data_IF_310859304475
#
_entry.id   IF_310859304475
#
_cell.length_a   1.000
_cell.length_b   1.000
_cell.length_c   1.000
_cell.angle_alpha   90.00
_cell.angle_beta   90.00
_cell.angle_gamma   90.00
#
_symmetry.space_group_name_H-M   'P 1'
#
loop_
_entity.id
_entity.type
_entity.pdbx_description
1 polymer ?
#
# COMPACT_ATOMS: atom_id res chain seq x y z
N UNK A 1 -4.75 -14.42 -16.10
CA UNK A 1 -5.08 -13.30 -15.54
C UNK A 1 -4.40 -13.59 -13.65
N UNK A 2 -3.35 -12.71 -13.46
CA UNK A 2 -2.75 -12.48 -12.50
C UNK A 2 -4.05 -11.79 -11.26
N UNK A 3 -4.44 -13.22 -10.22
CA UNK A 3 -5.57 -12.26 -8.98
C UNK A 3 -4.73 -11.47 -8.40
N UNK A 4 -5.47 -10.31 -8.02
CA UNK A 4 -4.69 -9.06 -7.21
C UNK A 4 -4.27 -9.71 -5.83
N UNK A 5 -3.80 -8.60 -5.59
CA UNK A 5 -2.75 -9.30 -4.28
C UNK A 5 -2.84 -8.27 -2.99
N UNK A 6 -2.58 -8.29 -2.17
CA UNK A 6 -2.55 -7.42 -1.05
C UNK A 6 -1.95 -6.33 -1.43
N UNK A 7 -0.88 -6.39 -2.17
CA UNK A 7 -0.47 -4.68 -2.19
C UNK A 7 -1.94 -3.98 -3.38
N UNK A 8 -2.51 -4.81 -3.97
CA UNK A 8 -3.21 -4.36 -5.03
C UNK A 8 -4.62 -3.83 -4.01
N UNK A 9 -4.96 -4.70 -2.93
CA UNK A 9 -5.88 -4.75 -2.33
C UNK A 9 -5.76 -3.66 -1.05
N UNK A 10 -4.39 -2.80 -0.89
CA UNK A 10 -3.58 -1.54 0.20
C UNK A 10 -4.16 -0.59 -0.23
N UNK A 11 -4.15 -0.52 -2.18
CA UNK A 11 -3.89 0.38 -3.38
C UNK A 11 -5.34 0.81 -3.12
N UNK A 12 -6.47 -0.33 -3.69
CA UNK A 12 -7.92 0.37 -3.91
C UNK A 12 -8.93 0.42 -2.58
N UNK A 13 -8.03 0.58 -1.48
CA UNK A 13 -8.84 0.99 0.32
C UNK A 13 -8.49 2.42 -0.17
N UNK A 14 -6.87 2.91 0.01
CA UNK A 14 -6.45 4.26 -0.39
C UNK A 14 -7.11 5.12 -1.22
N UNK A 15 -6.96 4.49 -2.20
CA UNK A 15 -7.47 4.86 -3.51
C UNK A 15 -9.08 5.57 -3.55
N UNK A 16 -9.55 4.57 -3.47
CA UNK A 16 -11.61 4.88 -3.19
C UNK A 16 -11.41 4.88 -1.96
N UNK A 17 -10.99 5.42 -0.87
CA UNK A 17 -11.31 6.03 0.81
C UNK A 17 -12.19 4.99 0.94
N UNK A 18 -12.69 3.70 0.36
CA UNK A 18 -13.69 2.51 1.44
C UNK A 18 -13.20 2.58 2.52
N UNK A 19 -14.16 2.16 3.36
CA UNK A 19 -14.41 1.13 4.49
C UNK A 19 -13.65 0.10 4.19
N UNK A 20 -12.68 -0.79 4.87
CA UNK A 20 -11.92 -1.87 4.81
C UNK A 20 -13.16 -3.13 4.48
N UNK A 21 -14.08 -3.20 5.60
CA UNK A 21 -15.00 -4.19 5.20
C UNK A 21 -15.89 -4.27 4.62
N UNK A 22 -15.81 -3.18 3.25
CA UNK A 22 -16.59 -3.62 1.74
C UNK A 22 -15.13 -3.83 1.03
N UNK A 23 -14.40 -4.24 1.54
CA UNK A 23 -13.08 -4.85 0.18
C UNK A 23 -13.88 -5.88 -0.44
N UNK A 24 -14.05 -5.59 -2.21
CA UNK A 24 -14.29 -6.71 -3.22
C UNK A 24 -13.94 -7.54 -2.68
N UNK A 25 -14.86 -8.76 -2.93
CA UNK A 25 -14.15 -10.24 -2.70
C UNK A 25 -13.15 -10.63 -3.73
N UNK A 26 -13.28 -10.68 -4.89
CA UNK A 26 -11.95 -10.44 -5.17
C UNK A 26 -10.53 -10.07 -4.52
N UNK A 27 -10.62 -9.67 -4.09
CA UNK A 27 -9.33 -8.97 -3.56
C UNK A 27 -9.47 -10.54 -2.17
N UNK A 28 -7.93 -10.93 -1.26
CA UNK A 28 -7.64 -11.50 -0.35
C UNK A 28 -8.62 -10.85 0.97
N UNK A 29 -9.11 -11.59 2.33
CA UNK A 29 -10.27 -11.35 3.30
C UNK A 29 -9.35 -10.10 3.76
N UNK A 30 -10.51 -9.22 4.05
CA UNK A 30 -9.99 -7.81 4.50
C UNK A 30 -8.97 -7.95 5.60
N UNK A 31 -8.98 -8.73 6.75
CA UNK A 31 -8.30 -9.20 7.81
C UNK A 31 -6.72 -10.00 7.39
N UNK A 32 -6.76 -10.43 6.47
CA UNK A 32 -5.12 -10.75 5.81
C UNK A 32 -4.83 -9.26 5.28
N UNK A 33 -5.39 -8.28 4.60
CA UNK A 33 -4.63 -7.63 3.80
C UNK A 33 -4.39 -6.62 4.85
N UNK A 34 -5.23 -6.20 6.40
CA UNK A 34 -4.85 -5.58 7.40
C UNK A 34 -3.57 -6.40 8.45
N UNK A 35 -3.63 -7.88 8.30
CA UNK A 35 -2.78 -8.61 8.97
C UNK A 35 -0.72 -7.98 8.46
N UNK A 36 -1.11 -8.10 7.38
CA UNK A 36 -0.22 -7.49 6.48
C UNK A 36 0.39 -6.28 6.69
N UNK A 37 -0.70 -5.64 6.55
CA UNK A 37 -0.49 -4.38 6.80
C UNK A 37 -0.05 -3.73 7.46
N UNK A 38 -0.76 -4.10 8.77
CA UNK A 38 -0.17 -3.76 10.56
C UNK A 38 1.59 -4.26 10.81
N UNK A 39 1.92 -5.91 10.34
CA UNK A 39 2.97 -5.97 10.32
C UNK A 39 3.81 -5.30 9.60
N UNK A 40 3.83 -4.71 8.30
CA UNK A 40 4.68 -3.66 7.45
C UNK A 40 4.69 -2.31 8.27
N UNK A 41 3.38 -1.84 8.90
CA UNK A 41 3.46 -0.81 9.40
C UNK A 41 4.38 -0.80 11.07
N UNK A 42 4.04 -1.65 11.81
CA UNK A 42 5.01 -2.17 12.88
C UNK A 42 6.48 -2.17 12.33
N UNK A 43 6.88 -2.92 11.09
CA UNK A 43 8.47 -2.62 10.97
C UNK A 43 8.49 -1.24 10.10
N UNK A 44 7.67 -0.50 10.16
CA UNK A 44 8.30 1.02 9.73
C UNK A 44 8.52 0.71 7.86
N UNK A 45 8.08 -0.39 7.46
CA UNK A 45 8.06 -0.96 6.15
C UNK A 45 8.04 0.52 4.97
N UNK A 46 6.35 1.04 5.81
CA UNK A 46 5.40 1.86 4.67
C UNK A 46 6.16 2.95 4.65
N UNK A 47 7.09 3.21 5.53
CA UNK A 47 7.43 4.76 5.80
C UNK A 47 8.61 4.83 4.87
N UNK A 48 9.56 3.54 4.86
CA UNK A 48 10.68 3.74 4.53
C UNK A 48 10.15 3.29 2.72
N UNK A 49 9.14 2.91 2.37
CA UNK A 49 9.01 2.86 0.98
C UNK A 49 8.17 4.46 0.48
N UNK A 50 7.75 4.72 1.01
CA UNK A 50 7.22 6.35 0.78
C UNK A 50 8.54 7.01 1.00
N UNK A 51 9.10 7.24 1.59
CA UNK A 51 10.11 8.19 1.69
C UNK A 51 11.30 8.05 0.78
N UNK A 52 11.74 6.68 0.33
CA UNK A 52 12.31 6.36 -1.02
C UNK A 52 11.87 6.67 -2.48
N UNK A 53 10.35 6.67 -2.65
CA UNK A 53 9.85 6.88 -3.74
C UNK A 53 9.49 8.66 -3.61
N UNK A 54 9.53 9.03 -2.84
CA UNK A 54 9.72 10.73 -2.65
C UNK A 54 10.85 11.39 -2.99
N UNK A 55 12.21 10.44 -2.43
CA UNK A 55 13.64 10.22 -2.77
C UNK A 55 13.65 10.43 -4.65
N UNK A 56 13.03 9.00 -5.05
CA UNK A 56 13.24 9.06 -6.60
C UNK A 56 12.49 9.74 -7.46
N UNK A 57 11.40 10.14 -6.94
CA UNK A 57 10.68 11.67 -7.41
C UNK A 57 10.99 12.75 -7.34
N UNK A 58 12.30 13.29 -6.19
CA UNK A 58 12.48 14.54 -6.07
C UNK A 58 13.95 14.14 -6.94
N UNK A 59 14.66 13.57 -7.05
CA UNK A 59 16.07 13.75 -7.40
C UNK A 59 15.80 13.18 -9.52
N UNK A 60 14.76 12.54 -9.77
CA UNK A 60 14.37 12.70 -10.97
C UNK A 60 13.73 14.05 -11.63
N UNK A 61 13.80 15.04 -10.52
CA UNK A 61 12.98 16.09 -11.01
C UNK A 61 14.06 17.36 -10.89
N UNK A 62 15.75 16.84 -10.51
CA UNK A 62 16.31 17.48 -10.26
C UNK A 62 16.89 18.31 -8.87
N UNK A 63 15.65 18.04 -8.35
CA UNK A 63 15.59 18.77 -6.59
C UNK A 63 16.28 17.75 -6.02
N UNK A 64 17.22 18.17 -4.97
CA UNK A 64 17.68 17.92 -4.14
C UNK A 64 17.11 16.53 -3.08
N UNK A 65 17.54 15.41 -2.84
CA UNK A 65 16.78 14.57 -1.63
C UNK A 65 16.16 15.01 -0.60
#
# INVERSE_FOLDING_TARGET
MASPDIVDAIRYLVDNGVKRRALPAVYPPWQTVYYHFAAWRRRGAIGFLRDQLRRQIRTGQGRCP
#
